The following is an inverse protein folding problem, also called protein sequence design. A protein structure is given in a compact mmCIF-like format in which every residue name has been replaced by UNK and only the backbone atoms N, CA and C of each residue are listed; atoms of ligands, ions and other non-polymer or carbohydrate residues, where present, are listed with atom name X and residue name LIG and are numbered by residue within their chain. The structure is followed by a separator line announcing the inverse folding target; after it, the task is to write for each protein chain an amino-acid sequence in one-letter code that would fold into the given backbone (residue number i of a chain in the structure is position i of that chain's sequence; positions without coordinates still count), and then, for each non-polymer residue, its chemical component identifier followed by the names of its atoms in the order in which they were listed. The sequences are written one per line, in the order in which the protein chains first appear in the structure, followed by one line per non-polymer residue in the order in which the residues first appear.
data_IF_441271305208
#
_entry.id   IF_441271305208
#
_cell.length_a   1.000
_cell.length_b   1.000
_cell.length_c   1.000
_cell.angle_alpha   90.00
_cell.angle_beta   90.00
_cell.angle_gamma   90.00
#
_symmetry.space_group_name_H-M   'P 1'
#
loop_
_entity.id
_entity.type
_entity.pdbx_description
1 polymer ?
#
# COMPACT_ATOMS: atom_id res chain seq x y z
N UNK A 1 23.13 -11.47 5.76
CA UNK A 1 22.68 -10.50 6.44
C UNK A 1 21.64 -11.58 6.41
N UNK A 2 19.96 -11.48 7.36
CA UNK A 2 18.90 -12.27 7.58
C UNK A 2 17.80 -11.16 6.82
N UNK A 3 17.32 -11.17 5.92
CA UNK A 3 16.58 -10.14 5.65
C UNK A 3 14.80 -10.58 5.43
N UNK A 4 13.73 -10.25 5.79
CA UNK A 4 12.53 -10.66 5.47
C UNK A 4 11.59 -9.57 4.54
N UNK A 5 11.20 -9.94 3.84
CA UNK A 5 10.49 -8.35 2.55
C UNK A 5 8.81 -9.10 2.79
N UNK A 6 8.31 -7.77 2.95
CA UNK A 6 6.85 -7.63 3.16
C UNK A 6 6.35 -7.02 2.71
N UNK A 7 5.23 -6.28 2.81
CA UNK A 7 4.35 -4.90 3.24
C UNK A 7 3.88 -4.54 4.01
N UNK A 8 3.55 -3.66 4.55
CA UNK A 8 3.00 -2.80 5.42
C UNK A 8 1.53 -3.49 5.84
N UNK A 9 0.66 -4.46 6.44
CA UNK A 9 -0.34 -4.97 6.41
C UNK A 9 -1.34 -3.88 7.16
N UNK A 10 -1.48 -2.58 7.37
CA UNK A 10 -1.82 -1.91 8.13
C UNK A 10 -1.80 -1.00 6.87
N UNK A 11 -1.59 -0.78 6.27
CA UNK A 11 -1.51 0.50 4.82
C UNK A 11 -2.05 -0.52 3.66
N UNK A 12 -2.01 -1.95 3.81
CA UNK A 12 -2.75 -2.48 2.66
C UNK A 12 -4.28 -2.52 2.99
N UNK A 13 -4.69 -2.76 4.00
CA UNK A 13 -5.97 -2.88 4.58
C UNK A 13 -6.75 -1.99 4.46
N UNK A 14 -5.71 -0.98 4.97
CA UNK A 14 -6.30 1.13 4.94
C UNK A 14 -6.79 1.14 3.15
N UNK A 15 -5.50 0.64 2.45
CA UNK A 15 -5.32 1.12 0.79
C UNK A 15 -6.86 0.33 0.07
N UNK A 16 -7.12 -1.01 0.35
CA UNK A 16 -8.14 -1.67 0.33
C UNK A 16 -9.57 -1.16 0.47
N UNK A 17 -9.80 -0.59 1.26
CA UNK A 17 -11.40 0.12 2.14
C UNK A 17 -10.83 1.59 1.27
N UNK A 18 -10.06 1.90 1.26
CA UNK A 18 -10.22 3.31 -0.03
C UNK A 18 -10.49 2.93 -1.11
N UNK A 19 -10.03 1.69 -2.28
CA UNK A 19 -10.14 1.30 -3.08
C UNK A 19 -11.63 1.00 -3.08
N UNK A 20 -12.27 0.05 -2.53
CA UNK A 20 -13.68 -0.37 -2.60
C UNK A 20 -14.44 1.13 -2.10
N UNK A 21 -13.95 2.27 -1.41
CA UNK A 21 -14.79 3.31 -1.57
C UNK A 21 -15.40 4.07 -2.68
N UNK A 22 -13.69 4.49 -3.54
CA UNK A 22 -13.66 4.98 -4.55
C UNK A 22 -14.51 4.51 -5.35
N UNK A 23 -14.93 2.94 -5.96
CA UNK A 23 -15.55 2.34 -6.88
C UNK A 23 -16.86 2.50 -6.78
N UNK A 24 -17.28 2.94 -5.13
CA UNK A 24 -19.00 3.18 -5.26
C UNK A 24 -19.10 4.26 -5.34
N UNK A 25 -18.20 5.02 -4.94
CA UNK A 25 -18.73 6.23 -5.28
C UNK A 25 -18.56 6.72 -6.89
N UNK A 26 -18.28 5.74 -7.93
CA UNK A 26 -17.94 6.14 -9.21
C UNK A 26 -17.15 6.92 -9.54
N UNK A 27 -15.72 6.95 -8.59
CA UNK A 27 -14.52 7.59 -8.94
C UNK A 27 -13.69 6.87 -9.89
N UNK A 28 -12.44 7.11 -10.37
CA UNK A 28 -11.71 6.20 -11.13
C UNK A 28 -10.26 6.79 -10.60
N UNK A 29 -9.87 5.63 -10.54
CA UNK A 29 -8.05 5.42 -10.12
C UNK A 29 -7.40 6.77 -10.85
N UNK A 30 -6.35 7.11 -10.69
CA UNK A 30 -5.55 8.27 -11.10
C UNK A 30 -4.18 7.17 -11.85
N UNK A 31 -3.39 7.60 -13.05
CA UNK A 31 -1.99 6.41 -12.70
C UNK A 31 -1.58 6.96 -11.29
N UNK A 32 -1.27 7.94 -10.49
CA UNK A 32 -0.60 8.31 -9.16
C UNK A 32 -2.19 8.62 -8.64
N UNK A 33 -1.89 8.26 -7.70
CA UNK A 33 -3.13 8.51 -6.05
C UNK A 33 -2.45 9.08 -5.07
N UNK A 34 -2.50 9.95 -4.32
CA UNK A 34 -2.61 10.17 -2.86
C UNK A 34 -3.60 9.97 -1.97
N UNK A 35 -3.14 8.99 -1.63
CA UNK A 35 -4.77 8.26 -0.37
C UNK A 35 -4.39 8.93 0.68
N UNK A 36 -5.14 10.09 1.46
CA UNK A 36 -5.53 10.34 2.82
C UNK A 36 -4.77 9.46 3.55
N UNK A 37 -3.37 9.61 4.32
CA UNK A 37 -3.31 9.10 5.62
C UNK A 37 -1.95 7.55 5.14
N UNK A 38 -2.20 7.42 3.45
CA UNK A 38 -0.84 7.19 3.84
C UNK A 38 0.66 7.96 3.16
N UNK A 39 1.58 7.38 3.74
CA UNK A 39 3.17 8.33 2.82
C UNK A 39 3.33 8.03 1.85
N UNK A 40 2.96 7.12 1.12
CA UNK A 40 3.41 6.85 -0.35
C UNK A 40 2.44 6.98 -1.12
N UNK A 41 2.76 7.41 -2.62
CA UNK A 41 1.93 7.57 -3.85
C UNK A 41 1.71 6.13 -4.55
N UNK A 42 0.45 5.81 -4.19
CA UNK A 42 -0.19 4.39 -4.75
C UNK A 42 -0.12 4.67 -6.35
N UNK A 43 0.68 4.05 -6.68
CA UNK A 43 0.58 3.50 -8.55
C UNK A 43 -0.38 2.83 -9.03
N UNK A 44 -1.60 3.62 -9.88
CA UNK A 44 -2.58 2.27 -10.59
C UNK A 44 -1.72 1.68 -12.05
N UNK A 45 -1.89 0.55 -11.55
CA UNK A 45 -1.21 -0.27 -12.76
C UNK A 45 -2.87 -0.97 -13.90
N UNK A 46 -3.36 0.13 -14.56
CA UNK A 46 -4.50 -0.03 -15.36
C UNK A 46 -4.84 -1.38 -16.08
N UNK A 47 -3.79 -1.93 -16.64
CA UNK A 47 -3.95 -3.67 -17.54
C UNK A 47 -3.71 -4.44 -16.43
N UNK A 48 -3.63 -4.27 -15.27
CA UNK A 48 -3.59 -5.39 -14.10
C UNK A 48 -4.93 -5.54 -13.18
N UNK A 49 -5.31 -4.12 -13.00
CA UNK A 49 -6.01 -3.89 -11.81
C UNK A 49 -5.54 -3.83 -11.04
N UNK A 50 -4.09 -3.58 -10.54
CA UNK A 50 -3.21 -3.18 -9.17
C UNK A 50 -2.96 -1.94 -9.14
N UNK A 51 -3.83 -1.52 -7.71
CA UNK A 51 -3.09 -0.09 -6.95
C UNK A 51 -2.14 -0.67 -5.82
N UNK A 52 -0.60 -0.15 -6.48
CA UNK A 52 0.77 -0.68 -5.80
C UNK A 52 0.59 -0.32 -4.76
N UNK A 53 0.75 -0.42 -3.65
CA UNK A 53 1.44 0.54 -2.34
C UNK A 53 2.37 1.31 -2.31
N UNK A 54 3.81 0.79 -2.81
CA UNK A 54 4.89 1.13 -2.98
C UNK A 54 6.02 0.12 -2.83
N UNK A 55 7.14 0.41 -2.30
CA UNK A 55 8.15 -0.36 -2.27
C UNK A 55 8.12 -1.53 -0.85
N UNK A 56 8.24 -2.25 -0.97
CA UNK A 56 8.13 -3.24 0.19
C UNK A 56 9.22 -3.16 1.62
N UNK A 57 7.94 -3.51 2.70
CA UNK A 57 8.85 -3.20 3.87
C UNK A 57 10.41 -4.36 3.88
N UNK A 58 11.33 -3.74 4.22
CA UNK A 58 12.71 -4.60 4.53
C UNK A 58 12.67 -4.67 5.99
N UNK A 59 12.29 -6.05 6.66
CA UNK A 59 12.79 -6.45 7.53
C UNK A 59 14.24 -7.13 7.97
N UNK A 60 14.45 -6.43 9.06
CA UNK A 60 16.37 -6.73 9.38
C UNK A 60 16.36 -6.85 11.04
N UNK A 61 17.62 -7.70 11.45
CA UNK A 61 17.85 -7.03 12.67
C UNK A 61 17.90 -5.57 13.49
N UNK A 62 17.73 -4.46 12.69
CA UNK A 62 17.80 -3.34 13.35
C UNK A 62 16.23 -3.04 13.68
N UNK A 63 15.22 -3.22 12.57
CA UNK A 63 14.27 -3.14 12.78
C UNK A 63 13.14 -3.68 12.93
N UNK A 64 13.65 -5.35 13.77
CA UNK A 64 12.34 -6.15 13.88
C UNK A 64 11.40 -6.05 14.46
N UNK A 65 11.49 -4.94 15.38
CA UNK A 65 10.80 -4.50 16.65
C UNK A 65 10.53 -3.40 16.84
N UNK A 66 10.26 -2.72 15.56
CA UNK A 66 9.26 -1.41 15.16
C UNK A 66 7.84 -1.97 14.67
N UNK A 67 7.55 -2.66 14.54
CA UNK A 67 6.52 -3.37 14.23
C UNK A 67 5.49 -4.11 15.23
N UNK A 68 4.09 -3.61 15.00
CA UNK A 68 3.34 -4.29 15.64
C UNK A 68 1.69 -4.08 14.69
N UNK A 69 2.24 -5.44 14.07
CA UNK A 69 0.77 -5.65 13.18
C UNK A 69 -0.39 -6.75 13.13
#
# INVERSE_FOLDING_TARGET
MKESVLWNAFDLGYLMVWAGKQLVEGNEFQLENEVPGLDHVIEYLPEEKILLLGPPLIINEDNVNDFDF
#
